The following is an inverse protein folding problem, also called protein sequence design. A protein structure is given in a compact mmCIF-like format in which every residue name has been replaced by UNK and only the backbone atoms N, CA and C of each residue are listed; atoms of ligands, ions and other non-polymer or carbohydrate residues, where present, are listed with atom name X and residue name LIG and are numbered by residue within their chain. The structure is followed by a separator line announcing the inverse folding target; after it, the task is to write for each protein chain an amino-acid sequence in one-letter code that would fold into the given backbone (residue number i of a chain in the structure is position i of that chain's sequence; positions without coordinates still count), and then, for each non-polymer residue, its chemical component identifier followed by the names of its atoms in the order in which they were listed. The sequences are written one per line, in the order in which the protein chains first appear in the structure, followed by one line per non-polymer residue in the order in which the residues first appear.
data_IF_101607999838
#
_entry.id   IF_101607999838
#
_cell.length_a   1.000
_cell.length_b   1.000
_cell.length_c   1.000
_cell.angle_alpha   90.00
_cell.angle_beta   90.00
_cell.angle_gamma   90.00
#
_symmetry.space_group_name_H-M   'P 1'
#
loop_
_entity.id
_entity.type
_entity.pdbx_description
1 polymer ?
#
# COMPACT_ATOMS: atom_id res chain seq x y z
N UNK A 1 -10.42 11.42 -44.69
CA UNK A 1 -9.77 12.09 -43.98
C UNK A 1 -8.55 12.40 -44.03
N UNK A 2 -8.36 13.77 -44.38
CA UNK A 2 -6.97 14.07 -44.12
C UNK A 2 -6.23 13.86 -42.97
N UNK A 3 -4.64 13.82 -43.86
CA UNK A 3 -3.52 13.24 -43.11
C UNK A 3 -3.47 13.75 -41.80
N UNK A 4 -3.61 15.01 -41.21
CA UNK A 4 -3.73 15.71 -40.22
C UNK A 4 -4.53 15.01 -38.83
N UNK A 5 -5.72 14.67 -39.30
CA UNK A 5 -6.82 14.53 -38.94
C UNK A 5 -6.63 12.86 -37.96
N UNK A 6 -5.90 11.83 -39.18
CA UNK A 6 -5.37 10.45 -38.88
C UNK A 6 -4.42 10.64 -37.92
N UNK A 7 -3.58 11.75 -37.83
CA UNK A 7 -2.59 11.69 -37.08
C UNK A 7 -3.03 12.00 -35.59
N UNK A 8 -3.98 13.16 -35.30
CA UNK A 8 -4.79 13.81 -34.35
C UNK A 8 -5.34 12.47 -33.75
N UNK A 9 -6.43 11.66 -34.07
CA UNK A 9 -6.72 10.63 -33.52
C UNK A 9 -5.72 9.69 -32.98
N UNK A 10 -4.80 9.15 -33.68
CA UNK A 10 -3.75 8.41 -33.19
C UNK A 10 -3.14 9.05 -32.33
N UNK A 11 -3.22 10.22 -31.67
CA UNK A 11 -2.34 10.81 -30.47
C UNK A 11 -3.31 10.84 -29.92
N UNK A 12 -4.47 11.28 -29.91
CA UNK A 12 -5.58 11.40 -28.70
C UNK A 12 -5.56 9.33 -28.49
N UNK A 13 -5.42 8.47 -29.09
CA UNK A 13 -5.67 7.19 -28.62
C UNK A 13 -4.61 6.39 -27.61
N UNK A 14 -3.33 6.92 -28.76
CA UNK A 14 -2.17 6.76 -27.77
C UNK A 14 -2.22 7.19 -26.00
N UNK A 15 -2.89 8.82 -26.07
CA UNK A 15 -2.86 9.34 -24.50
C UNK A 15 -4.01 8.44 -23.88
N UNK A 16 -5.13 7.90 -24.47
CA UNK A 16 -5.94 7.66 -23.79
C UNK A 16 -5.35 5.91 -23.08
N UNK A 17 -5.11 5.15 -24.11
CA UNK A 17 -4.05 3.83 -23.78
C UNK A 17 -3.00 3.84 -22.69
N UNK A 18 -1.99 5.16 -22.68
CA UNK A 18 -0.96 5.25 -21.35
C UNK A 18 -2.25 5.41 -20.08
N UNK A 19 -3.03 6.75 -20.18
CA UNK A 19 -4.07 6.35 -19.02
C UNK A 19 -4.83 5.47 -18.39
N UNK A 20 -4.78 4.35 -19.62
CA UNK A 20 -5.72 3.09 -19.15
C UNK A 20 -4.80 1.99 -18.10
N UNK A 21 -3.60 2.54 -18.76
CA UNK A 21 -2.55 1.24 -18.14
C UNK A 21 -2.48 1.73 -16.43
N UNK A 22 -2.03 3.26 -16.62
CA UNK A 22 -1.76 3.47 -15.14
C UNK A 22 -3.12 3.73 -14.07
N UNK A 23 -4.07 3.26 -15.10
CA UNK A 23 -5.20 3.20 -14.22
C UNK A 23 -5.42 1.72 -13.15
N UNK A 24 -5.10 0.79 -14.31
CA UNK A 24 -5.06 -0.62 -13.70
C UNK A 24 -3.88 -0.84 -12.57
N UNK A 25 -2.58 -0.14 -13.19
CA UNK A 25 -1.53 0.02 -12.13
C UNK A 25 -2.01 0.49 -10.41
N UNK A 26 -2.49 1.64 -10.38
CA UNK A 26 -3.26 2.27 -9.83
C UNK A 26 -4.24 1.41 -8.96
N UNK A 27 -5.28 0.59 -9.52
CA UNK A 27 -5.65 -0.18 -8.83
C UNK A 27 -5.64 -1.39 -7.91
N UNK A 28 -4.11 -2.00 -9.25
CA UNK A 28 -3.18 -3.33 -8.20
C UNK A 28 -2.60 -2.63 -6.92
N UNK A 29 -2.11 -1.06 -7.09
CA UNK A 29 -1.60 -1.41 -5.16
C UNK A 29 -2.86 -0.91 -4.55
N UNK A 30 -3.93 -0.08 -4.81
CA UNK A 30 -4.57 -0.58 -3.78
C UNK A 30 -5.52 -1.77 -3.25
N UNK A 31 -5.67 -2.82 -4.27
CA UNK A 31 -5.73 -4.06 -3.89
C UNK A 31 -4.65 -4.47 -3.21
N UNK A 32 -3.48 -4.33 -3.27
CA UNK A 32 -2.21 -4.66 -2.66
C UNK A 32 -2.05 -4.21 -0.66
N UNK A 33 -2.81 -2.66 -0.83
CA UNK A 33 -2.77 -2.04 0.31
C UNK A 33 -4.03 -2.76 1.35
N UNK A 34 -5.19 -3.26 0.30
CA UNK A 34 -6.34 -3.60 1.54
C UNK A 34 -5.78 -5.17 1.41
N UNK A 35 -5.24 -5.95 0.55
CA UNK A 35 -5.30 -7.26 1.11
C UNK A 35 -3.88 -7.37 2.48
N UNK A 36 -3.11 -6.47 2.24
CA UNK A 36 -2.21 -6.20 3.10
C UNK A 36 -2.37 -6.12 4.76
N UNK A 37 -3.36 -5.09 4.90
CA UNK A 37 -4.14 -4.61 6.49
C UNK A 37 -4.85 -5.96 6.42
N UNK A 38 -5.59 -6.18 5.39
CA UNK A 38 -6.52 -7.96 5.76
C UNK A 38 -5.86 -8.81 6.21
N UNK A 39 -4.65 -9.32 5.77
CA UNK A 39 -3.72 -10.04 6.13
C UNK A 39 -2.84 -9.61 7.91
N UNK A 40 -2.42 -8.09 8.04
CA UNK A 40 -2.24 -7.49 9.21
C UNK A 40 -3.24 -8.13 10.83
N UNK A 41 -4.50 -7.60 10.29
CA UNK A 41 -5.80 -8.30 10.82
C UNK A 41 -5.55 -9.31 11.25
N UNK A 42 -5.18 -10.65 10.47
CA UNK A 42 -5.48 -12.04 10.65
C UNK A 42 -4.14 -12.29 11.24
N UNK A 43 -3.28 -11.72 11.43
CA UNK A 43 -1.54 -12.24 11.73
C UNK A 43 -1.29 -13.37 10.32
N UNK A 44 -1.60 -12.62 9.54
CA UNK A 44 -1.21 -14.15 8.76
C UNK A 44 -0.17 -13.41 7.42
N UNK A 45 0.87 -12.43 7.57
CA UNK A 45 1.25 -12.11 6.69
C UNK A 45 2.63 -12.69 6.90
N UNK A 46 3.44 -13.07 6.18
CA UNK A 46 4.62 -13.84 5.89
C UNK A 46 5.92 -12.72 5.24
N UNK A 47 6.86 -13.64 5.36
CA UNK A 47 8.23 -12.96 4.44
C UNK A 47 7.91 -12.66 3.26
N UNK A 48 6.74 -12.87 2.13
CA UNK A 48 6.49 -12.32 0.68
C UNK A 48 6.12 -11.07 0.44
N UNK A 49 5.63 -10.70 1.77
CA UNK A 49 4.55 -9.51 1.95
C UNK A 49 5.23 -7.87 1.94
N UNK A 50 6.47 -8.11 1.95
CA UNK A 50 7.61 -6.83 2.10
C UNK A 50 8.56 -7.42 0.81
N UNK A 51 9.13 -6.03 0.23
CA UNK A 51 10.49 -6.30 -0.67
C UNK A 51 11.44 -7.62 0.07
N UNK A 52 11.07 -8.42 -0.82
CA UNK A 52 12.70 -9.25 -0.84
C UNK A 52 13.60 -8.74 -0.43
N UNK A 53 14.05 -7.78 -0.49
CA UNK A 53 15.60 -7.41 0.34
C UNK A 53 15.06 -6.90 1.64
N UNK A 54 14.22 -6.50 1.97
CA UNK A 54 13.82 -6.50 3.38
C UNK A 54 13.25 -4.74 2.91
N UNK A 55 12.44 -4.42 4.71
CA UNK A 55 11.79 -2.87 4.61
C UNK A 55 12.20 -1.82 5.66
N UNK A 56 11.98 -0.40 5.20
CA UNK A 56 12.61 0.68 6.21
C UNK A 56 11.25 0.99 6.81
N UNK A 57 11.21 0.80 8.19
CA UNK A 57 9.54 0.95 8.79
C UNK A 57 10.04 2.02 9.89
N UNK A 58 9.65 2.84 10.14
CA UNK A 58 9.01 3.86 11.58
C UNK A 58 8.07 3.25 12.58
N UNK A 59 9.09 2.75 14.14
CA UNK A 59 8.22 2.05 14.98
C UNK A 59 7.62 3.36 16.09
N UNK A 60 7.05 3.42 16.70
CA UNK A 60 6.23 3.83 17.61
C UNK A 60 7.15 4.26 19.13
N UNK A 61 8.14 3.40 19.25
CA UNK A 61 9.31 3.48 20.34
C UNK A 61 9.66 5.06 19.90
N UNK A 62 9.88 5.50 19.21
CA UNK A 62 10.28 7.18 19.01
C UNK A 62 11.13 7.04 18.01
N UNK A 63 12.01 5.80 17.78
CA UNK A 63 13.61 5.92 17.12
C UNK A 63 12.92 6.51 15.48
N UNK A 64 14.18 6.30 14.71
CA UNK A 64 14.69 7.18 13.44
C UNK A 64 14.01 5.58 12.51
N UNK A 65 13.32 5.94 11.09
CA UNK A 65 13.32 4.45 10.22
C UNK A 65 14.45 3.00 10.64
N UNK A 66 14.33 2.08 10.94
CA UNK A 66 14.88 0.77 11.12
C UNK A 66 14.78 -0.06 9.84
N UNK A 67 15.81 -0.46 9.56
CA UNK A 67 15.96 -1.61 8.08
C UNK A 67 15.34 -2.72 8.66
N UNK A 68 14.57 -3.58 8.45
CA UNK A 68 14.34 -4.99 8.90
C UNK A 68 14.01 -5.78 7.53
N UNK A 69 14.74 -7.07 8.19
CA UNK A 69 14.45 -7.99 6.89
C UNK A 69 12.94 -8.84 7.03
N UNK A 70 12.63 -9.41 5.56
CA UNK A 70 11.22 -9.98 5.61
C UNK A 70 10.62 -10.71 6.64
N UNK A 71 11.62 -11.47 7.40
CA UNK A 71 11.50 -12.36 8.60
C UNK A 71 11.16 -11.56 9.88
N UNK A 72 11.77 -10.26 9.99
CA UNK A 72 11.34 -9.46 11.14
C UNK A 72 10.38 -8.38 11.07
N UNK A 73 10.20 -8.34 9.94
CA UNK A 73 9.31 -7.50 9.45
C UNK A 73 7.89 -8.05 9.51
N UNK A 74 7.69 -9.58 9.90
CA UNK A 74 6.59 -10.44 9.52
C UNK A 74 6.42 -10.56 10.96
N UNK A 75 7.33 -11.27 11.87
CA UNK A 75 7.32 -11.10 13.00
C UNK A 75 6.54 -10.10 14.17
N UNK A 76 7.03 -8.65 13.82
CA UNK A 76 6.69 -7.80 14.37
C UNK A 76 4.96 -7.81 14.17
N UNK A 77 4.42 -8.56 13.28
CA UNK A 77 2.53 -8.18 13.53
C UNK A 77 2.34 -9.68 13.44
N UNK A 78 2.60 -10.88 13.22
CA UNK A 78 2.41 -11.99 13.68
C UNK A 78 2.71 -12.81 15.24
N UNK A 79 3.81 -11.98 15.76
CA UNK A 79 3.73 -12.22 17.35
C UNK A 79 3.68 -11.21 18.39
N UNK A 80 3.17 -9.91 17.76
CA UNK A 80 2.31 -8.68 18.03
C UNK A 80 1.23 -9.41 19.75
N UNK A 81 1.84 -8.92 20.56
CA UNK A 81 0.48 -8.84 21.50
C UNK A 81 -0.49 -8.23 21.32
N UNK A 82 -0.66 -7.20 20.56
CA UNK A 82 -2.06 -6.79 20.26
C UNK A 82 -1.91 -7.43 18.29
N UNK A 83 -3.17 -6.86 18.46
CA UNK A 83 -4.15 -7.14 16.82
C UNK A 83 -4.70 -6.18 16.54
N UNK A 84 -4.29 -5.15 15.04
CA UNK A 84 -4.25 -4.07 14.61
C UNK A 84 -5.73 -3.98 13.96
N UNK A 85 -7.05 -3.87 14.07
CA UNK A 85 -8.31 -4.49 13.34
C UNK A 85 -8.60 -2.72 12.68
N UNK A 86 -7.33 -2.68 11.41
CA UNK A 86 -7.64 -1.32 11.31
C UNK A 86 -8.17 -1.07 9.51
N UNK A 87 -8.96 0.14 8.84
CA UNK A 87 -8.99 -0.14 7.19
C UNK A 87 -7.99 0.98 6.98
N UNK A 88 -7.53 1.05 5.49
CA UNK A 88 -7.08 1.97 4.69
C UNK A 88 -8.22 3.02 4.21
N UNK A 89 -7.99 4.38 4.30
CA UNK A 89 -8.74 5.32 3.79
C UNK A 89 -8.07 6.62 3.12
N UNK A 90 -9.25 6.61 2.27
CA UNK A 90 -8.60 8.15 1.35
C UNK A 90 -7.30 7.64 0.65
N UNK A 91 -7.06 6.80 -0.13
CA UNK A 91 -6.19 5.99 0.00
C UNK A 91 -5.27 7.12 -1.78
N UNK A 92 -4.23 7.89 -1.55
CA UNK A 92 -4.02 8.74 -2.86
C UNK A 92 -2.34 7.61 -3.32
N UNK A 93 -2.12 7.62 -4.35
CA UNK A 93 -1.50 7.07 -5.40
C UNK A 93 -0.73 7.75 -6.29
N UNK A 94 0.59 8.18 -6.18
CA UNK A 94 1.30 8.66 -7.20
C UNK A 94 2.27 7.53 -8.01
N UNK A 95 2.02 7.35 -9.38
CA UNK A 95 2.77 6.63 -9.99
C UNK A 95 4.53 7.27 -10.32
N UNK A 96 5.87 7.10 -9.63
CA UNK A 96 7.10 7.42 -9.89
C UNK A 96 7.83 6.64 -11.19
N UNK A 97 9.00 7.68 -10.96
CA UNK A 97 10.01 7.06 -12.33
C UNK A 97 9.32 7.27 -13.57
N UNK A 98 10.22 7.60 -14.72
CA UNK A 98 10.43 7.32 -16.24
C UNK A 98 9.45 6.34 -16.90
N UNK A 99 9.54 4.76 -16.04
CA UNK A 99 8.77 3.71 -16.64
C UNK A 99 7.40 3.87 -15.31
N UNK A 100 7.12 4.03 -14.78
CA UNK A 100 5.49 4.38 -13.79
C UNK A 100 5.36 3.23 -12.93
N UNK A 101 6.97 2.53 -12.63
CA UNK A 101 7.80 1.16 -11.86
C UNK A 101 7.60 0.91 -9.96
N UNK A 102 7.16 2.56 -10.05
CA UNK A 102 7.46 3.22 -8.33
C UNK A 102 5.66 3.66 -8.10
N UNK A 103 5.15 3.21 -6.95
CA UNK A 103 3.90 4.02 -6.88
C UNK A 103 4.19 4.19 -5.16
N UNK A 104 4.34 5.13 -4.85
CA UNK A 104 4.32 6.38 -3.47
C UNK A 104 2.36 6.28 -3.31
N UNK A 105 2.40 5.28 -2.20
CA UNK A 105 1.18 5.65 -1.92
C UNK A 105 1.06 6.30 -0.60
N UNK A 106 -0.16 7.00 0.20
CA UNK A 106 -0.54 8.15 1.29
C UNK A 106 -2.06 7.15 1.66
N UNK A 107 -2.12 7.09 3.29
CA UNK A 107 -3.32 6.60 2.94
C UNK A 107 -4.06 6.71 4.78
N UNK A 108 -4.93 7.32 5.35
CA UNK A 108 -4.96 6.59 6.40
C UNK A 108 -5.31 5.71 7.37
N UNK A 109 -4.71 4.92 8.58
CA UNK A 109 -5.49 3.78 8.98
C UNK A 109 -6.11 4.13 10.17
N UNK A 110 -7.64 3.72 10.24
CA UNK A 110 -8.63 3.78 10.81
C UNK A 110 -9.10 2.31 11.29
N UNK A 111 -9.48 2.54 12.99
CA UNK A 111 -10.00 1.54 13.56
C UNK A 111 -9.50 1.14 15.32
N UNK A 112 -9.40 0.17 14.96
CA UNK A 112 -9.05 -0.89 16.14
C UNK A 112 -7.97 -0.89 17.24
N UNK A 113 -7.50 -1.21 18.06
CA UNK A 113 -6.72 -2.39 18.10
C UNK A 113 -6.95 -3.38 19.59
N UNK A 114 -7.08 -3.89 19.39
CA UNK A 114 -7.08 -5.44 20.45
C UNK A 114 -5.74 -6.22 21.26
N UNK A 115 -6.37 -6.37 22.53
CA UNK A 115 -5.41 -7.61 23.19
C UNK A 115 -6.34 -8.18 23.41
N UNK A 116 -6.23 -9.67 23.59
CA UNK A 116 -7.24 -10.68 24.10
C UNK A 116 -8.43 -10.62 24.11
N UNK A 117 -8.95 -10.27 22.84
CA UNK A 117 -10.17 -10.07 22.39
C UNK A 117 -10.68 -8.83 22.70
N UNK A 118 -10.07 -8.18 23.54
CA UNK A 118 -10.66 -6.63 23.92
C UNK A 118 -10.32 -5.41 23.24
N UNK A 119 -11.09 -4.61 23.06
CA UNK A 119 -10.64 -3.25 21.98
C UNK A 119 -9.91 -2.83 23.35
N UNK A 120 -8.60 -1.87 23.29
CA UNK A 120 -7.80 -1.46 24.01
C UNK A 120 -7.50 -0.03 23.77
N UNK A 121 -7.83 0.00 21.92
CA UNK A 121 -8.55 1.19 21.70
C UNK A 121 -9.04 1.39 20.59
N UNK A 122 -10.32 2.47 20.56
CA UNK A 122 -11.54 1.80 19.81
C UNK A 122 -11.68 3.28 18.49
N UNK A 123 -10.41 4.23 18.73
CA UNK A 123 -10.41 5.57 17.61
C UNK A 123 -9.15 5.47 17.40
N UNK A 124 -8.40 4.14 16.87
CA UNK A 124 -6.96 4.52 16.69
C UNK A 124 -6.88 4.96 14.71
N UNK A 125 -5.86 6.46 14.87
CA UNK A 125 -6.35 6.81 13.40
C UNK A 125 -4.43 7.13 13.51
N UNK A 126 -4.01 6.71 12.37
CA UNK A 126 -2.59 6.64 12.05
C UNK A 126 -2.31 7.10 10.70
N UNK A 127 -1.53 8.16 9.98
CA UNK A 127 -1.73 8.31 8.38
C UNK A 127 -0.17 7.81 7.89
#
# INVERSE_FOLDING_TARGET
MNFLKILLVLAVIMICSAKAAYAGDTEDVIAAIDKRWKEVRAKSIGAGFSNPDGVWMATSQGGLWQFLSPVEAAAMITEAATTMEVDPLHVNIQMLGSSGDVAYATYYLVGSIRQNGKIIVSDYRTR
#
